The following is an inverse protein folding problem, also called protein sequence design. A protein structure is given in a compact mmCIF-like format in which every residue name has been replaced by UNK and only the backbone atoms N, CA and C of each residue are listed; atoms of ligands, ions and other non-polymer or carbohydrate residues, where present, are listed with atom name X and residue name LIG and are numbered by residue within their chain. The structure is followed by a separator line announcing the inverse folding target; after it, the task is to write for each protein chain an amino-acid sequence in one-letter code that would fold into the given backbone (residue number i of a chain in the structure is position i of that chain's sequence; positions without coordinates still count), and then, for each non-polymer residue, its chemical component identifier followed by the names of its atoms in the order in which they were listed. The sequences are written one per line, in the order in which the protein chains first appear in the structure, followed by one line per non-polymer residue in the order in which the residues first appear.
data_IF_496855642756
#
_entry.id   IF_496855642756
#
_cell.length_a   1.000
_cell.length_b   1.000
_cell.length_c   1.000
_cell.angle_alpha   90.00
_cell.angle_beta   90.00
_cell.angle_gamma   90.00
#
_symmetry.space_group_name_H-M   'P 1'
#
loop_
_entity.id
_entity.type
_entity.pdbx_description
1 polymer ?
#
# COMPACT_ATOMS: atom_id res chain seq x y z
N UNK A 1 -9.82 33.34 22.21
CA UNK A 1 -8.83 32.52 21.73
C UNK A 1 -9.24 32.98 19.88
N UNK A 2 -9.12 31.27 19.47
CA UNK A 2 -9.15 31.48 18.43
C UNK A 2 -10.24 30.09 18.06
N UNK A 3 -11.75 30.94 17.72
CA UNK A 3 -12.98 29.98 17.37
C UNK A 3 -12.60 28.82 16.46
N UNK A 4 -12.38 27.54 16.63
CA UNK A 4 -13.11 26.54 15.74
C UNK A 4 -14.35 25.91 15.94
N UNK A 5 -14.62 25.08 14.86
CA UNK A 5 -15.48 24.33 14.68
C UNK A 5 -15.08 22.94 14.77
N UNK A 6 -16.25 22.23 15.75
CA UNK A 6 -15.86 20.53 15.73
C UNK A 6 -16.21 19.76 15.20
N UNK A 7 -15.35 18.98 14.37
CA UNK A 7 -15.50 18.03 12.90
C UNK A 7 -16.68 16.53 13.38
N UNK A 8 -16.76 16.67 14.60
CA UNK A 8 -18.12 15.39 15.15
C UNK A 8 -19.19 15.74 15.24
N UNK A 9 -19.48 17.13 16.28
CA UNK A 9 -21.01 17.76 16.45
C UNK A 9 -21.41 19.08 16.03
N UNK A 10 -20.21 19.74 15.59
CA UNK A 10 -20.07 20.92 14.70
C UNK A 10 -20.30 22.32 15.48
N UNK A 11 -20.14 21.73 16.92
CA UNK A 11 -20.20 22.89 18.25
C UNK A 11 -19.12 23.81 17.53
N UNK A 12 -18.80 24.80 18.12
CA UNK A 12 -17.73 26.14 18.79
C UNK A 12 -17.11 25.55 19.67
N UNK A 13 -16.02 25.83 19.77
CA UNK A 13 -14.88 25.64 21.12
C UNK A 13 -13.60 26.65 20.62
N UNK A 14 -13.13 26.96 21.69
CA UNK A 14 -11.60 27.62 21.92
C UNK A 14 -10.33 26.80 21.76
N UNK A 15 -9.76 26.91 20.59
CA UNK A 15 -8.45 26.21 20.37
C UNK A 15 -7.34 26.96 21.44
N UNK A 16 -6.30 26.30 21.99
CA UNK A 16 -5.68 27.14 22.48
C UNK A 16 -4.40 27.38 21.02
N UNK A 17 -4.04 28.64 21.37
CA UNK A 17 -3.37 29.19 20.09
C UNK A 17 -2.02 28.89 19.98
N UNK A 18 -1.37 27.48 20.63
CA UNK A 18 -0.30 26.67 20.33
C UNK A 18 -0.60 25.60 19.56
N UNK A 19 -2.05 24.84 19.65
CA UNK A 19 -2.14 23.58 19.64
C UNK A 19 -2.61 23.38 18.14
N UNK A 20 -3.06 22.47 17.39
CA UNK A 20 -3.55 21.96 15.86
C UNK A 20 -5.04 20.95 16.65
N UNK A 21 -5.11 21.73 17.76
CA UNK A 21 -6.59 21.03 18.32
C UNK A 21 -8.11 21.15 17.45
N UNK A 22 -8.51 20.36 16.74
CA UNK A 22 -9.52 20.20 15.63
C UNK A 22 -10.65 19.66 16.71
N UNK A 23 -10.55 18.87 17.80
CA UNK A 23 -11.66 18.31 18.37
C UNK A 23 -12.51 19.44 20.11
N UNK A 24 -13.25 19.69 19.81
CA UNK A 24 -13.98 20.10 21.35
C UNK A 24 -13.52 19.96 22.58
N UNK A 25 -13.55 18.42 22.53
CA UNK A 25 -13.16 17.45 23.91
C UNK A 25 -12.19 16.03 23.85
N UNK A 26 -11.93 15.14 24.40
CA UNK A 26 -11.34 14.15 24.25
C UNK A 26 -12.55 13.04 23.65
N UNK A 27 -13.75 13.46 24.14
CA UNK A 27 -14.87 12.37 23.61
C UNK A 27 -15.25 12.55 22.15
N UNK A 28 -15.67 13.89 21.48
CA UNK A 28 -15.01 13.92 20.50
C UNK A 28 -14.06 13.24 19.55
N UNK A 29 -12.79 13.55 20.07
CA UNK A 29 -11.79 12.85 19.71
C UNK A 29 -11.77 11.34 19.48
N UNK A 30 -12.07 10.57 20.53
CA UNK A 30 -12.30 9.42 20.70
C UNK A 30 -13.36 9.08 19.69
N UNK A 31 -14.81 9.40 20.07
CA UNK A 31 -15.55 8.89 18.66
C UNK A 31 -15.24 9.44 17.10
N UNK A 32 -14.28 10.62 16.92
CA UNK A 32 -12.97 10.49 15.79
C UNK A 32 -12.53 9.28 15.52
N UNK A 33 -12.21 8.78 16.44
CA UNK A 33 -11.11 7.62 16.01
C UNK A 33 -12.34 6.61 15.82
N UNK A 34 -13.02 5.63 16.33
CA UNK A 34 -14.62 5.07 16.46
C UNK A 34 -14.75 5.39 15.16
N UNK A 35 -15.10 6.31 14.79
CA UNK A 35 -15.79 6.47 13.37
C UNK A 35 -15.14 5.77 12.31
N UNK A 36 -13.59 5.78 12.38
CA UNK A 36 -12.68 6.11 11.40
C UNK A 36 -12.30 4.29 11.47
N UNK A 37 -12.07 4.03 12.61
CA UNK A 37 -11.90 2.34 12.22
C UNK A 37 -13.30 1.44 12.20
N UNK A 38 -14.66 1.88 12.20
CA UNK A 38 -15.25 1.51 11.59
C UNK A 38 -15.46 1.50 10.36
N UNK A 39 -15.34 2.56 9.48
CA UNK A 39 -14.84 2.45 8.08
C UNK A 39 -14.32 1.91 7.67
N UNK A 40 -13.37 1.56 8.40
CA UNK A 40 -11.97 0.33 7.65
C UNK A 40 -12.47 -1.23 8.20
N UNK A 41 -13.27 -0.92 9.56
CA UNK A 41 -14.25 -2.85 9.36
C UNK A 41 -14.99 -2.70 8.31
N UNK A 42 -15.94 -1.78 7.63
CA UNK A 42 -16.72 -1.89 6.88
C UNK A 42 -16.14 -1.89 5.84
N UNK A 43 -15.14 -1.90 5.25
CA UNK A 43 -13.94 -1.39 3.97
C UNK A 43 -13.29 -3.20 3.89
N UNK A 44 -13.17 -3.44 5.32
CA UNK A 44 -12.92 -5.25 5.82
C UNK A 44 -13.81 -5.99 4.74
N UNK A 45 -15.14 -5.90 5.50
CA UNK A 45 -16.28 -6.44 5.41
C UNK A 45 -16.48 -6.32 4.06
N UNK A 46 -16.55 -5.16 3.15
CA UNK A 46 -16.85 -5.25 2.29
C UNK A 46 -15.88 -6.04 1.12
N UNK A 47 -14.37 -6.27 1.26
CA UNK A 47 -13.41 -7.10 0.25
C UNK A 47 -13.76 -8.76 0.80
N UNK A 48 -13.75 -8.28 2.20
CA UNK A 48 -14.35 -10.34 2.39
C UNK A 48 -15.80 -10.77 1.42
N UNK A 49 -16.61 -10.26 0.90
CA UNK A 49 -17.93 -10.05 0.34
C UNK A 49 -17.54 -10.18 -0.82
N UNK A 50 -16.56 -9.19 -1.45
CA UNK A 50 -16.43 -9.17 -2.69
C UNK A 50 -15.19 -10.11 -3.40
N UNK A 51 -14.66 -10.57 -2.33
CA UNK A 51 -13.54 -11.75 -2.81
C UNK A 51 -14.36 -13.12 -3.47
N UNK A 52 -15.69 -13.02 -3.66
CA UNK A 52 -16.75 -14.27 -4.16
C UNK A 52 -16.93 -13.31 -5.57
N UNK A 53 -17.80 -12.23 -6.16
CA UNK A 53 -17.49 -11.42 -6.96
C UNK A 53 -16.57 -10.87 -7.25
N UNK A 54 -15.83 -11.68 -8.56
CA UNK A 54 -14.34 -11.32 -9.16
C UNK A 54 -14.54 -10.03 -9.90
N UNK A 55 -14.26 -8.96 -9.88
CA UNK A 55 -14.24 -7.72 -10.96
C UNK A 55 -13.60 -8.54 -12.18
N UNK A 56 -14.58 -8.41 -12.82
CA UNK A 56 -14.41 -8.88 -14.37
C UNK A 56 -13.16 -7.82 -14.82
N UNK A 57 -11.97 -8.58 -14.37
CA UNK A 57 -10.58 -7.83 -15.28
C UNK A 57 -11.05 -7.67 -16.46
N UNK A 58 -10.60 -6.38 -17.01
CA UNK A 58 -10.98 -6.13 -18.85
C UNK A 58 -10.36 -7.45 -19.65
N UNK A 59 -10.44 -8.14 -19.83
CA UNK A 59 -10.38 -9.14 -20.69
C UNK A 59 -8.70 -8.76 -21.44
N UNK A 60 -7.66 -9.27 -20.86
CA UNK A 60 -6.67 -9.05 -22.16
C UNK A 60 -7.13 -9.75 -22.93
N UNK A 61 -6.68 -8.93 -24.09
CA UNK A 61 -6.74 -10.02 -25.42
C UNK A 61 -6.00 -11.21 -25.27
N UNK A 62 -6.52 -12.29 -25.76
CA UNK A 62 -5.98 -13.75 -25.15
C UNK A 62 -4.61 -14.02 -26.21
N UNK A 63 -4.13 -13.87 -25.95
CA UNK A 63 -2.33 -14.42 -27.01
C UNK A 63 -2.47 -14.63 -27.83
N UNK A 64 -2.87 -14.22 -28.81
CA UNK A 64 -3.35 -14.93 -29.94
C UNK A 64 -1.59 -16.14 -30.49
N UNK A 65 -2.54 -16.92 -30.52
CA UNK A 65 -1.84 -18.58 -30.66
C UNK A 65 -0.82 -18.55 -32.15
N UNK A 66 0.13 -17.90 -32.24
CA UNK A 66 0.97 -17.81 -33.30
C UNK A 66 1.67 -19.00 -32.97
N UNK A 67 1.70 -20.34 -33.94
CA UNK A 67 2.33 -21.53 -33.82
C UNK A 67 3.62 -21.28 -34.06
N UNK A 68 4.42 -22.36 -33.99
CA UNK A 68 5.63 -22.26 -33.97
C UNK A 68 7.01 -21.85 -32.93
N UNK A 69 7.37 -22.55 -32.02
CA UNK A 69 8.72 -22.74 -31.21
C UNK A 69 9.52 -23.04 -32.34
N UNK A 70 10.75 -22.42 -32.49
CA UNK A 70 12.02 -23.65 -32.07
C UNK A 70 12.39 -23.24 -30.31
N UNK A 71 13.15 -24.51 -29.97
CA UNK A 71 13.70 -24.56 -28.73
C UNK A 71 14.99 -23.93 -28.77
N UNK A 72 15.43 -23.06 -28.50
CA UNK A 72 16.63 -21.92 -28.72
C UNK A 72 17.02 -21.05 -27.61
N UNK A 73 17.80 -22.01 -26.03
CA UNK A 73 18.82 -21.41 -25.26
C UNK A 73 17.25 -20.74 -24.22
N UNK A 74 16.90 -21.77 -23.42
CA UNK A 74 18.30 -22.00 -22.22
C UNK A 74 19.62 -20.99 -21.91
N UNK A 75 18.38 -19.38 -21.99
CA UNK A 75 19.56 -18.72 -21.24
C UNK A 75 18.86 -18.77 -19.58
N UNK A 76 19.91 -19.93 -19.19
CA UNK A 76 21.30 -19.85 -18.43
C UNK A 76 21.34 -18.33 -17.55
N UNK A 77 21.58 -18.45 -16.52
CA UNK A 77 21.77 -17.43 -15.83
C UNK A 77 22.64 -16.98 -16.29
N UNK A 78 23.07 -16.12 -16.89
CA UNK A 78 23.89 -15.41 -17.46
C UNK A 78 23.79 -13.58 -16.84
N UNK A 79 24.53 -13.59 -15.94
CA UNK A 79 24.87 -12.75 -15.27
C UNK A 79 24.84 -11.09 -16.26
N UNK A 80 23.96 -10.37 -15.89
CA UNK A 80 23.50 -8.96 -16.69
C UNK A 80 24.26 -8.20 -16.19
N UNK A 81 25.00 -7.31 -16.53
CA UNK A 81 25.65 -6.10 -15.96
C UNK A 81 24.49 -5.47 -15.47
N UNK A 82 24.41 -5.21 -14.21
CA UNK A 82 23.64 -4.36 -13.05
C UNK A 82 22.95 -3.28 -13.71
N UNK A 83 23.80 -2.36 -14.76
CA UNK A 83 23.48 -1.22 -15.63
C UNK A 83 22.66 -1.46 -16.98
N UNK A 84 22.40 -2.71 -17.46
CA UNK A 84 21.53 -2.90 -18.17
C UNK A 84 19.92 -2.33 -18.61
N UNK A 85 19.61 -1.64 -19.79
CA UNK A 85 18.45 -1.00 -19.84
C UNK A 85 17.38 -2.14 -19.34
N UNK A 86 16.11 -2.01 -18.34
CA UNK A 86 15.72 -3.60 -18.39
C UNK A 86 14.01 -2.69 -18.98
N UNK A 87 13.76 -1.33 -19.03
CA UNK A 87 12.89 -0.61 -19.87
C UNK A 87 13.00 0.47 -20.59
N UNK A 88 12.15 1.60 -21.60
CA UNK A 88 12.35 2.85 -22.17
C UNK A 88 10.71 2.69 -21.72
N UNK A 89 10.40 4.33 -21.10
CA UNK A 89 8.73 4.77 -21.08
C UNK A 89 9.47 6.42 -21.79
N UNK A 90 8.26 7.08 -22.17
CA UNK A 90 8.44 8.42 -22.19
C UNK A 90 8.27 9.41 -21.06
N UNK A 91 9.07 10.55 -20.45
CA UNK A 91 8.60 11.18 -19.40
C UNK A 91 7.25 11.92 -19.83
N UNK A 92 6.10 11.51 -18.42
CA UNK A 92 4.92 12.40 -18.95
C UNK A 92 4.98 13.98 -18.68
N UNK A 93 6.05 14.54 -18.20
CA UNK A 93 6.37 15.80 -18.67
C UNK A 93 6.95 16.85 -19.86
N UNK A 94 7.31 15.64 -20.38
CA UNK A 94 8.14 16.31 -21.38
C UNK A 94 8.36 15.81 -22.85
N UNK A 95 7.74 14.36 -22.95
CA UNK A 95 7.67 13.15 -23.60
C UNK A 95 9.18 12.82 -24.07
N UNK A 96 10.07 13.23 -23.53
CA UNK A 96 11.47 12.64 -23.93
C UNK A 96 11.61 10.83 -23.16
N UNK A 97 12.13 10.78 -24.05
CA UNK A 97 12.64 8.34 -23.24
C UNK A 97 13.57 8.98 -21.94
N UNK A 98 13.32 8.06 -20.98
CA UNK A 98 13.59 7.94 -19.66
C UNK A 98 13.98 6.21 -19.91
N UNK A 99 15.42 5.69 -19.15
CA UNK A 99 15.53 4.95 -19.04
C UNK A 99 15.23 4.34 -17.57
N UNK A 100 14.63 3.02 -17.04
CA UNK A 100 14.17 2.21 -16.49
C UNK A 100 15.41 1.50 -15.94
N UNK A 101 16.53 1.22 -15.31
CA UNK A 101 17.30 0.02 -14.81
C UNK A 101 16.34 -0.63 -13.79
N UNK A 102 16.35 -1.49 -14.15
CA UNK A 102 15.91 -2.72 -12.47
C UNK A 102 17.27 -3.08 -12.19
N UNK A 103 17.44 -2.68 -10.85
CA UNK A 103 18.25 -3.01 -9.95
C UNK A 103 17.55 -4.37 -9.29
N UNK A 104 18.28 -5.62 -9.46
CA UNK A 104 17.98 -6.69 -8.97
C UNK A 104 18.52 -7.06 -7.62
N UNK A 105 17.07 -6.23 -6.65
CA UNK A 105 17.76 -6.53 -5.33
C UNK A 105 17.46 -7.84 -4.93
N UNK A 106 18.42 -8.72 -4.78
CA UNK A 106 18.08 -9.97 -4.44
C UNK A 106 17.54 -9.78 -3.47
N UNK A 107 16.43 -10.90 -2.88
CA UNK A 107 15.54 -11.24 -2.06
C UNK A 107 15.69 -11.17 -0.58
N UNK A 108 17.49 -11.42 -0.38
CA UNK A 108 17.85 -11.72 0.79
C UNK A 108 18.21 -10.34 1.48
N UNK A 109 18.88 -9.09 0.67
CA UNK A 109 18.53 -7.76 1.16
C UNK A 109 17.82 -7.17 1.37
N UNK A 110 15.77 -7.64 0.78
CA UNK A 110 15.09 -7.04 1.38
C UNK A 110 14.32 -8.28 2.74
N UNK A 111 15.08 -9.03 3.36
CA UNK A 111 14.69 -9.42 4.62
C UNK A 111 14.88 -8.51 5.97
N UNK A 112 13.86 -7.73 6.52
CA UNK A 112 14.35 -7.03 7.76
C UNK A 112 14.56 -8.13 8.61
N UNK A 113 15.45 -8.50 9.15
CA UNK A 113 15.87 -9.26 10.11
C UNK A 113 15.34 -8.60 11.17
N UNK A 114 14.37 -9.09 11.91
CA UNK A 114 13.56 -8.60 13.40
C UNK A 114 14.65 -9.23 14.81
N UNK A 115 15.07 -8.88 15.31
CA UNK A 115 15.89 -9.64 16.41
C UNK A 115 14.93 -10.57 17.41
N UNK A 116 15.60 -11.98 16.71
CA UNK A 116 14.37 -12.87 17.54
C UNK A 116 14.06 -13.33 18.75
N UNK A 117 14.59 -12.12 20.00
CA UNK A 117 14.70 -12.49 21.06
C UNK A 117 14.64 -10.93 21.92
N UNK A 118 13.62 -10.48 21.43
CA UNK A 118 13.18 -9.27 22.97
C UNK A 118 12.11 -10.44 23.92
N UNK A 119 12.70 -9.91 25.06
CA UNK A 119 12.23 -10.75 26.11
C UNK A 119 10.82 -10.94 26.06
N UNK A 120 9.98 -9.44 26.19
CA UNK A 120 8.95 -8.68 26.45
C UNK A 120 7.71 -9.42 25.42
N UNK A 121 7.93 -9.30 24.25
CA UNK A 121 7.12 -9.91 23.33
C UNK A 121 5.98 -10.96 23.81
N UNK A 122 4.95 -11.29 24.62
CA UNK A 122 4.37 -12.31 24.46
C UNK A 122 3.36 -12.68 23.67
N UNK A 123 2.89 -13.98 23.05
CA UNK A 123 2.34 -13.75 21.84
C UNK A 123 0.65 -14.74 22.54
N UNK A 124 -0.14 -13.14 22.04
CA UNK A 124 -1.47 -13.85 23.08
C UNK A 124 -2.09 -14.54 21.90
N UNK A 125 -2.24 -16.19 23.00
CA UNK A 125 -2.92 -16.71 22.45
C UNK A 125 -4.70 -16.66 22.52
N UNK A 126 -5.36 -17.17 21.12
CA UNK A 126 -6.63 -17.30 21.09
C UNK A 126 -7.30 -18.01 22.15
N UNK A 127 -7.92 -18.19 22.98
CA UNK A 127 -8.68 -19.37 23.82
C UNK A 127 -9.61 -19.36 22.79
N UNK A 128 -9.92 -20.69 22.33
CA UNK A 128 -11.22 -21.21 21.87
C UNK A 128 -12.33 -21.58 22.69
#
# INVERSE_FOLDING_TARGET
MGARVCLVCDGPFEALKTTRQIYCSPACRKDAERRRDQARDEDRMRRLGETTSLPSWPELPAPSQTLCRPLSRQQAAAERDPLEPTATRNCAHCHQPVTIVGLLAIPEAARTSLPAASPDIVPLRRTQ
#
